data_IF_039160644815
#
_entry.id   IF_039160644815
#
_cell.length_a   1.000
_cell.length_b   1.000
_cell.length_c   1.000
_cell.angle_alpha   90.00
_cell.angle_beta   90.00
_cell.angle_gamma   90.00
#
_symmetry.space_group_name_H-M   'P 1'
#
loop_
_entity.id
_entity.type
_entity.pdbx_description
1 polymer ?
#
# COMPACT_ATOMS: atom_id res chain seq x y z
N UNK A 1 33.56 -56.19 75.14
CA UNK A 1 35.35 -56.21 74.57
C UNK A 1 34.74 -55.33 73.01
N UNK A 2 35.50 -54.54 72.24
CA UNK A 2 35.26 -54.08 71.18
C UNK A 2 34.92 -55.22 69.62
N UNK A 3 34.02 -55.37 68.98
CA UNK A 3 34.44 -55.01 67.48
C UNK A 3 33.20 -54.70 66.82
N UNK A 4 33.19 -53.90 65.79
CA UNK A 4 32.62 -53.65 64.69
C UNK A 4 33.29 -54.31 63.17
N UNK A 5 32.72 -54.64 62.31
CA UNK A 5 31.35 -54.14 61.43
C UNK A 5 30.50 -54.52 60.62
N UNK A 6 30.05 -53.71 59.74
CA UNK A 6 30.05 -53.35 58.44
C UNK A 6 29.37 -52.01 57.46
N UNK A 7 29.97 -51.30 57.04
CA UNK A 7 29.29 -50.55 55.96
C UNK A 7 28.86 -51.04 54.75
N UNK A 8 27.54 -51.02 55.17
CA UNK A 8 26.98 -50.84 53.81
C UNK A 8 26.74 -49.76 53.00
N UNK A 9 27.53 -49.31 52.06
CA UNK A 9 27.46 -47.78 51.45
C UNK A 9 26.44 -48.01 50.53
N UNK A 10 25.13 -47.73 50.40
CA UNK A 10 23.94 -47.47 49.54
C UNK A 10 24.32 -46.03 49.24
N UNK A 11 25.32 -46.39 47.55
CA UNK A 11 24.95 -45.46 46.56
C UNK A 11 23.77 -45.10 46.39
N UNK A 12 23.19 -44.06 46.57
CA UNK A 12 21.90 -43.16 46.14
C UNK A 12 22.44 -42.52 44.51
N UNK A 13 22.58 -43.45 43.80
CA UNK A 13 23.22 -42.32 42.63
C UNK A 13 21.52 -41.58 42.33
N UNK A 14 21.64 -40.49 42.20
CA UNK A 14 20.75 -39.16 42.54
C UNK A 14 20.67 -38.81 40.98
N UNK A 15 20.00 -39.74 40.04
CA UNK A 15 19.79 -39.30 38.38
C UNK A 15 19.08 -37.72 38.80
N UNK A 16 20.03 -36.97 38.34
CA UNK A 16 20.15 -35.29 37.85
C UNK A 16 18.93 -35.66 37.27
N UNK A 17 17.71 -35.44 36.94
CA UNK A 17 16.68 -34.74 36.17
C UNK A 17 17.40 -33.73 35.06
N UNK A 18 18.29 -34.06 34.27
CA UNK A 18 18.61 -32.90 33.25
C UNK A 18 17.21 -33.20 32.44
N UNK A 19 16.38 -31.88 32.74
CA UNK A 19 15.71 -31.72 31.28
C UNK A 19 16.25 -31.59 30.40
N UNK A 20 15.82 -32.11 29.51
CA UNK A 20 16.20 -32.60 28.07
C UNK A 20 16.87 -30.86 27.90
N UNK A 21 17.81 -30.31 27.32
CA UNK A 21 18.70 -29.40 27.41
C UNK A 21 18.29 -29.00 25.87
N UNK A 22 18.09 -29.92 24.93
CA UNK A 22 17.28 -29.92 23.66
C UNK A 22 15.91 -29.13 23.64
N UNK A 23 15.27 -29.45 24.05
CA UNK A 23 13.55 -28.75 24.36
C UNK A 23 13.82 -27.53 24.19
N UNK A 24 15.11 -26.98 25.26
CA UNK A 24 15.56 -25.56 25.47
C UNK A 24 16.04 -24.93 24.47
N UNK A 25 17.14 -25.75 24.10
CA UNK A 25 17.59 -25.32 22.46
C UNK A 25 16.32 -24.71 21.53
N UNK A 26 15.59 -26.07 21.11
CA UNK A 26 14.69 -25.92 20.07
C UNK A 26 13.62 -24.34 20.39
N UNK A 27 13.42 -24.58 22.06
CA UNK A 27 12.51 -23.32 22.08
C UNK A 27 13.06 -22.08 22.42
N UNK A 28 14.62 -22.01 22.43
CA UNK A 28 15.28 -20.46 21.83
C UNK A 28 15.64 -20.50 20.48
N UNK A 29 15.23 -21.11 19.71
CA UNK A 29 15.50 -21.63 17.87
C UNK A 29 14.15 -20.68 17.87
N UNK A 30 13.49 -21.27 17.84
CA UNK A 30 11.80 -20.95 17.58
C UNK A 30 11.58 -19.43 17.99
N UNK A 31 11.96 -18.95 19.52
CA UNK A 31 11.73 -17.82 19.86
C UNK A 31 13.09 -16.78 18.83
N UNK A 32 14.10 -17.16 19.16
CA UNK A 32 14.77 -16.16 17.72
C UNK A 32 14.81 -16.05 16.74
N UNK A 33 13.80 -17.17 15.68
CA UNK A 33 13.28 -17.08 14.57
C UNK A 33 12.21 -16.36 14.78
N UNK A 34 11.04 -16.66 15.58
CA UNK A 34 9.79 -16.19 15.42
C UNK A 34 9.88 -14.51 15.54
N UNK A 35 10.33 -13.90 16.51
CA UNK A 35 10.64 -12.38 16.69
C UNK A 35 10.98 -12.02 15.46
N UNK A 36 11.89 -12.22 14.85
CA UNK A 36 12.87 -11.58 13.63
C UNK A 36 11.41 -11.15 12.51
N UNK A 37 11.36 -12.90 12.78
CA UNK A 37 9.38 -12.96 11.23
C UNK A 37 8.74 -12.21 11.42
N UNK A 38 7.83 -11.62 13.19
CA UNK A 38 6.91 -10.72 13.13
C UNK A 38 7.50 -9.22 12.71
N UNK A 39 8.56 -8.92 13.28
CA UNK A 39 8.95 -7.62 12.71
C UNK A 39 9.34 -7.41 11.33
N UNK A 40 9.81 -8.43 10.50
CA UNK A 40 9.82 -8.48 8.99
C UNK A 40 7.95 -8.67 8.87
N UNK A 41 7.33 -8.96 9.17
CA UNK A 41 6.10 -9.03 8.93
C UNK A 41 5.68 -7.22 8.75
N UNK A 42 5.97 -6.59 10.07
CA UNK A 42 5.44 -5.45 10.65
C UNK A 42 6.01 -4.42 9.79
N UNK A 43 7.06 -4.67 9.83
CA UNK A 43 7.76 -3.39 8.92
C UNK A 43 7.95 -4.05 7.34
N UNK A 44 6.70 -4.47 6.73
CA UNK A 44 6.55 -5.02 5.60
C UNK A 44 8.10 -5.38 4.42
N UNK A 45 8.85 -6.32 6.02
CA UNK A 45 10.61 -6.30 4.81
C UNK A 45 10.25 -7.39 3.26
N UNK A 46 9.07 -8.45 3.43
CA UNK A 46 8.44 -9.27 2.37
C UNK A 46 7.68 -9.01 1.77
N UNK A 47 6.86 -7.78 2.20
CA UNK A 47 5.63 -7.41 0.77
C UNK A 47 6.44 -7.02 -0.41
N UNK A 48 5.81 -7.09 -1.97
CA UNK A 48 6.32 -6.59 -3.20
C UNK A 48 6.28 -5.31 -3.04
N UNK A 49 5.37 -4.62 -2.26
CA UNK A 49 5.01 -2.90 -2.42
C UNK A 49 5.50 -2.37 -1.67
N UNK A 50 5.86 -1.00 -1.58
CA UNK A 50 6.23 0.26 -0.70
C UNK A 50 5.09 1.64 -1.29
N UNK A 51 4.64 2.04 0.02
CA UNK A 51 3.78 3.22 0.06
C UNK A 51 4.80 4.86 -0.30
N UNK A 52 4.50 5.51 -0.55
CA UNK A 52 5.80 6.57 -0.95
C UNK A 52 5.65 7.22 0.09
N UNK A 53 5.56 7.19 1.21
CA UNK A 53 5.19 8.26 2.58
C UNK A 53 6.50 8.83 2.51
N UNK A 54 7.33 8.54 2.12
CA UNK A 54 8.80 9.68 2.24
C UNK A 54 9.40 10.08 0.90
N UNK A 55 8.47 9.74 -0.29
CA UNK A 55 8.80 10.84 -1.43
C UNK A 55 7.77 11.35 -1.88
N UNK A 56 8.21 12.70 -2.64
CA UNK A 56 6.95 13.05 -3.80
C UNK A 56 7.10 12.42 -5.18
N UNK A 57 5.76 12.75 -4.86
CA UNK A 57 5.34 11.46 -6.61
C UNK A 57 5.26 13.19 -7.52
N UNK A 58 5.51 13.12 -8.34
CA UNK A 58 5.55 13.83 -9.50
C UNK A 58 4.81 12.98 -10.55
N UNK A 59 4.57 13.75 -11.48
CA UNK A 59 4.01 12.78 -13.20
C UNK A 59 4.82 14.04 -14.45
N UNK A 60 5.25 13.50 -14.87
CA UNK A 60 5.97 13.92 -16.25
C UNK A 60 5.19 14.40 -17.51
N UNK A 61 4.81 15.53 -17.68
CA UNK A 61 4.52 15.92 -18.92
C UNK A 61 5.51 17.20 -19.73
N UNK A 62 5.31 16.28 -21.27
CA UNK A 62 6.43 17.15 -21.84
C UNK A 62 7.74 17.36 -21.54
N UNK A 63 8.03 16.38 -21.09
CA UNK A 63 9.35 16.51 -19.86
C UNK A 63 9.61 17.33 -18.76
N UNK A 64 8.70 17.98 -18.35
CA UNK A 64 8.67 18.99 -17.27
C UNK A 64 8.00 17.78 -16.07
N UNK A 65 8.55 17.81 -14.72
CA UNK A 65 8.13 17.13 -13.55
C UNK A 65 6.95 18.28 -12.94
N UNK A 66 5.88 17.59 -12.44
CA UNK A 66 4.58 18.22 -11.85
C UNK A 66 4.57 16.92 -10.63
N UNK A 67 4.14 18.28 -9.43
CA UNK A 67 3.97 17.15 -7.83
C UNK A 67 2.31 17.33 -8.55
N UNK A 68 2.01 16.27 -7.71
CA UNK A 68 1.22 15.34 -7.47
C UNK A 68 0.41 14.86 -6.35
N UNK A 69 1.48 14.16 -5.11
CA UNK A 69 1.44 14.05 -4.10
C UNK A 69 1.86 13.98 -2.85
N UNK A 70 2.17 14.18 -2.13
CA UNK A 70 2.94 14.72 -0.97
C UNK A 70 3.01 13.34 0.35
N UNK A 71 1.26 12.96 0.11
CA UNK A 71 0.89 12.18 1.30
C UNK A 71 1.06 10.92 1.57
N UNK A 72 1.51 9.77 0.45
CA UNK A 72 1.90 8.47 0.17
C UNK A 72 0.42 8.00 0.03
N UNK A 73 -0.09 8.64 -0.72
CA UNK A 73 -1.50 8.19 -1.75
C UNK A 73 -0.63 7.03 -2.93
N UNK A 74 0.06 6.90 -2.65
CA UNK A 74 0.82 6.36 -3.97
C UNK A 74 1.19 5.04 -3.28
N UNK A 75 0.94 3.80 -3.84
CA UNK A 75 2.21 2.89 -3.46
C UNK A 75 2.64 2.16 -4.84
N UNK A 76 3.65 1.30 -4.90
CA UNK A 76 4.71 0.77 -5.68
C UNK A 76 5.08 -0.27 -5.49
N UNK A 77 5.55 -1.18 -6.47
CA UNK A 77 6.15 -2.11 -6.50
C UNK A 77 7.98 -2.12 -6.61
N UNK A 78 8.55 -2.85 -5.07
CA UNK A 78 9.79 -2.64 -5.00
C UNK A 78 10.94 -3.12 -6.12
N UNK A 79 12.02 -2.05 -6.48
CA UNK A 79 12.34 -2.03 -8.29
C UNK A 79 12.77 -3.60 -8.93
N UNK A 80 13.24 -4.34 -7.19
CA UNK A 80 13.51 -6.05 -7.76
C UNK A 80 12.24 -6.61 -8.46
N UNK A 81 11.09 -6.17 -7.80
CA UNK A 81 10.07 -7.21 -8.39
C UNK A 81 9.44 -6.33 -9.53
N UNK A 82 9.47 -7.83 -10.70
CA UNK A 82 8.47 -7.75 -12.07
C UNK A 82 7.35 -8.04 -12.10
N UNK A 83 6.38 -7.49 -12.36
CA UNK A 83 6.20 -6.35 -13.59
C UNK A 83 6.13 -5.11 -12.35
N UNK A 84 6.96 -4.15 -12.70
CA UNK A 84 6.87 -2.80 -11.50
C UNK A 84 4.67 -2.25 -11.91
N UNK A 85 4.66 -1.85 -11.08
CA UNK A 85 3.29 -1.43 -11.10
C UNK A 85 3.09 -0.32 -9.94
N UNK A 86 1.82 0.94 -9.89
CA UNK A 86 1.60 1.88 -9.51
C UNK A 86 0.06 1.30 -8.86
N UNK A 87 -0.05 2.40 -7.72
CA UNK A 87 -0.99 1.58 -6.60
C UNK A 87 -1.73 3.09 -6.20
N UNK A 88 -2.70 3.51 -6.23
CA UNK A 88 -3.14 4.43 -5.57
C UNK A 88 -4.34 4.42 -4.39
N UNK A 89 -4.06 5.06 -3.27
CA UNK A 89 -5.18 5.08 -2.20
C UNK A 89 -6.60 4.93 -2.51
N UNK A 90 -7.63 4.01 -2.40
CA UNK A 90 -8.89 4.34 -2.88
C UNK A 90 -9.39 5.53 -1.74
N UNK A 91 -8.97 5.94 -0.66
CA UNK A 91 -8.84 7.33 -0.25
C UNK A 91 -8.98 8.27 -0.85
N UNK A 92 -8.32 8.18 -1.97
CA UNK A 92 -7.71 9.14 -2.63
C UNK A 92 -7.93 9.03 -3.89
N UNK A 93 -9.11 8.95 -4.13
CA UNK A 93 -10.08 8.59 -5.61
C UNK A 93 -9.98 9.67 -6.72
N UNK A 94 -9.71 10.99 -6.26
CA UNK A 94 -9.94 12.28 -6.89
C UNK A 94 -8.45 12.60 -7.73
N UNK A 95 -7.62 11.79 -7.12
CA UNK A 95 -6.04 11.27 -8.38
C UNK A 95 -6.44 11.19 -9.35
N UNK A 96 -7.24 10.34 -9.39
CA UNK A 96 -7.68 9.53 -10.56
C UNK A 96 -7.95 10.08 -11.26
N UNK A 97 -8.86 11.20 -11.66
CA UNK A 97 -9.21 11.89 -12.65
C UNK A 97 -8.17 12.74 -13.62
N UNK A 98 -6.98 13.54 -12.95
CA UNK A 98 -6.31 13.73 -13.70
C UNK A 98 -5.70 13.06 -14.24
N UNK A 99 -4.98 11.98 -13.80
CA UNK A 99 -4.07 10.80 -14.58
C UNK A 99 -4.65 10.48 -15.89
N UNK A 100 -6.16 10.16 -15.66
CA UNK A 100 -6.73 9.87 -16.89
C UNK A 100 -6.92 10.79 -18.40
N UNK A 101 -6.87 12.02 -17.53
CA UNK A 101 -6.96 13.15 -18.05
C UNK A 101 -5.16 13.12 -18.65
N UNK A 102 -4.23 12.64 -18.48
CA UNK A 102 -2.84 13.03 -19.09
C UNK A 102 -2.89 12.03 -19.41
N UNK A 103 -3.38 10.34 -19.46
CA UNK A 103 -3.10 9.32 -20.04
C UNK A 103 -4.08 9.97 -21.62
N UNK A 104 -5.17 10.61 -21.49
CA UNK A 104 -5.88 10.70 -23.23
C UNK A 104 -4.84 11.98 -24.10
N UNK A 105 -3.91 12.56 -23.16
CA UNK A 105 -3.55 13.50 -23.76
C UNK A 105 -4.21 15.06 -23.94
N UNK A 106 -5.90 14.88 -22.71
CA UNK A 106 -6.83 15.74 -23.09
C UNK A 106 -6.66 16.99 -22.29
N UNK A 107 -5.32 17.27 -21.85
CA UNK A 107 -5.28 18.16 -20.88
C UNK A 107 -3.99 19.43 -21.61
N UNK A 108 -4.97 20.53 -21.07
CA UNK A 108 -3.72 21.82 -21.62
C UNK A 108 -3.53 22.02 -20.34
N UNK A 109 -1.88 22.53 -20.21
CA UNK A 109 -1.11 22.86 -19.02
C UNK A 109 -1.40 24.46 -19.19
N UNK A 110 -2.51 24.70 -18.29
CA UNK A 110 -2.14 26.76 -18.28
C UNK A 110 -2.15 26.93 -16.70
N UNK A 111 -2.17 28.09 -16.39
CA UNK A 111 -1.92 28.86 -15.20
C UNK A 111 -3.70 28.13 -14.52
N UNK A 112 -4.42 27.85 -14.47
CA UNK A 112 -5.61 27.19 -13.91
C UNK A 112 -5.26 25.96 -12.94
N UNK A 113 -4.53 25.06 -13.88
CA UNK A 113 -4.19 24.00 -13.51
C UNK A 113 -3.01 23.78 -12.83
N UNK A 114 -2.01 24.54 -12.92
CA UNK A 114 -0.56 24.46 -12.63
C UNK A 114 -0.31 25.49 -12.06
N UNK A 115 -0.31 25.23 -10.35
CA UNK A 115 0.56 26.35 -8.99
C UNK A 115 1.81 26.39 -9.70
N UNK A 116 2.40 27.15 -8.83
CA UNK A 116 3.99 27.94 -9.02
C UNK A 116 4.66 26.92 -8.03
N UNK A 117 5.60 26.15 -8.25
CA UNK A 117 6.52 25.54 -6.68
C UNK A 117 8.03 26.31 -6.74
N UNK A 118 7.78 26.60 -5.79
CA UNK A 118 9.33 27.32 -5.13
C UNK A 118 10.63 26.06 -4.89
N UNK A 119 10.07 24.57 -5.59
CA UNK A 119 10.96 23.70 -4.97
C UNK A 119 11.29 23.24 -6.81
N UNK A 120 13.02 23.94 -6.63
CA UNK A 120 13.52 23.75 -7.93
C UNK A 120 13.79 22.32 -8.61
N UNK A 121 13.23 21.26 -7.78
CA UNK A 121 13.07 19.73 -8.57
C UNK A 121 11.99 19.77 -9.86
N UNK A 122 10.99 20.57 -9.59
CA UNK A 122 9.54 20.45 -9.71
C UNK A 122 9.19 22.06 -10.74
N UNK A 123 8.57 21.56 -11.96
CA UNK A 123 8.10 23.09 -12.53
C UNK A 123 6.81 23.11 -11.84
N UNK A 124 6.04 22.63 -11.26
CA UNK A 124 4.85 23.19 -10.11
C UNK A 124 4.25 22.15 -9.54
N UNK A 125 2.84 22.49 -9.04
CA UNK A 125 1.78 21.51 -8.48
C UNK A 125 0.75 21.10 -9.98
N UNK A 126 0.66 19.91 -9.84
CA UNK A 126 -0.49 20.00 -10.59
C UNK A 126 -1.88 20.52 -9.29
N UNK A 127 -2.85 20.99 -10.05
CA UNK A 127 -4.21 21.32 -9.53
C UNK A 127 -5.02 19.90 -9.64
N UNK A 128 -5.58 19.43 -8.63
CA UNK A 128 -6.15 18.25 -8.62
C UNK A 128 -8.02 18.43 -8.74
N UNK A 129 -8.30 19.78 -8.87
CA UNK A 129 -9.20 19.92 -9.28
C UNK A 129 -9.44 20.44 -10.69
N UNK A 130 -10.64 19.70 -11.36
CA UNK A 130 -10.64 20.25 -12.90
C UNK A 130 -12.23 20.52 -12.32
N UNK A 131 -12.46 22.21 -12.45
CA UNK A 131 -14.03 22.87 -12.26
C UNK A 131 -14.31 22.72 -13.70
N UNK A 132 -14.01 22.07 -14.91
CA UNK A 132 -14.28 22.66 -16.52
C UNK A 132 -14.52 21.66 -17.08
N UNK A 133 -14.54 20.31 -17.16
CA UNK A 133 -14.99 18.81 -17.86
C UNK A 133 -16.33 18.65 -17.99
N UNK A 134 -16.95 18.59 -19.41
CA UNK A 134 -18.32 18.11 -19.58
C UNK A 134 -17.94 16.24 -19.40
N UNK A 135 -16.52 15.65 -18.75
CA UNK A 135 -17.05 14.15 -18.81
C UNK A 135 -16.33 13.95 -17.35
N UNK A 136 -16.70 13.40 -16.49
CA UNK A 136 -16.08 13.12 -15.11
C UNK A 136 -15.45 11.59 -15.40
N UNK A 137 -14.43 11.43 -15.43
CA UNK A 137 -14.05 9.78 -15.09
C UNK A 137 -14.07 9.32 -13.65
N UNK A 138 -14.65 9.86 -13.12
CA UNK A 138 -15.16 9.54 -11.66
C UNK A 138 -16.29 9.93 -11.28
N UNK A 139 -17.20 8.64 -10.61
CA UNK A 139 -18.57 8.86 -10.22
C UNK A 139 -18.54 8.54 -8.78
N UNK A 140 -18.80 9.04 -7.86
CA UNK A 140 -19.23 8.86 -6.24
C UNK A 140 -20.67 8.84 -6.29
N UNK A 141 -21.33 7.12 -5.66
CA UNK A 141 -22.77 7.35 -5.13
C UNK A 141 -22.89 6.98 -3.55
N UNK A 142 -24.06 7.23 -2.89
CA UNK A 142 -24.37 6.74 -1.53
C UNK A 142 -25.24 6.08 -1.82
N UNK A 143 -25.47 4.66 -1.55
CA UNK A 143 -26.54 3.88 -1.24
C UNK A 143 -26.73 3.61 -0.16
N UNK A 144 -28.30 4.26 0.22
CA UNK A 144 -28.72 3.98 1.68
C UNK A 144 -29.32 2.54 1.70
N UNK A 145 -28.82 1.77 2.35
CA UNK A 145 -29.55 0.46 3.12
C UNK A 145 -30.66 0.51 4.16
N UNK A 146 -30.52 2.03 4.86
CA UNK A 146 -31.78 2.18 5.85
C UNK A 146 -31.05 3.31 6.49
N UNK A 147 -31.99 4.42 7.02
CA UNK A 147 -31.80 5.89 7.76
C UNK A 147 -30.36 5.96 8.63
N UNK A 148 -29.66 4.95 8.75
CA UNK A 148 -28.43 5.18 9.21
C UNK A 148 -27.51 4.55 8.93
N UNK A 149 -27.51 3.25 7.95
CA UNK A 149 -26.70 2.90 7.13
C UNK A 149 -26.49 3.00 5.98
N UNK A 150 -25.22 3.40 4.96
CA UNK A 150 -25.45 3.54 3.84
C UNK A 150 -23.72 2.51 3.37
N UNK A 151 -23.82 2.79 2.52
CA UNK A 151 -21.92 2.72 1.39
C UNK A 151 -21.89 3.52 0.48
N UNK A 152 -20.61 4.22 0.05
CA UNK A 152 -20.36 4.62 -1.19
C UNK A 152 -19.66 3.29 -2.36
N UNK A 153 -20.06 4.00 -3.34
CA UNK A 153 -19.53 3.32 -4.63
C UNK A 153 -19.12 3.81 -5.44
N UNK A 154 -17.72 3.70 -5.65
CA UNK A 154 -17.22 4.71 -6.52
C UNK A 154 -16.64 3.66 -8.07
N UNK A 155 -17.15 4.86 -8.79
CA UNK A 155 -17.40 4.20 -10.69
C UNK A 155 -16.40 5.23 -11.21
N UNK A 156 -15.91 3.98 -11.62
CA UNK A 156 -14.79 4.49 -12.57
C UNK A 156 -14.93 4.16 -14.40
N UNK A 157 -14.69 5.22 -15.44
CA UNK A 157 -14.91 5.38 -16.62
C UNK A 157 -14.17 5.37 -17.36
N UNK A 158 -13.66 5.30 -18.63
CA UNK A 158 -12.86 5.42 -19.65
C UNK A 158 -13.26 6.37 -20.96
N UNK A 159 -12.54 6.50 -21.68
CA UNK A 159 -12.43 7.65 -22.74
C UNK A 159 -13.95 7.72 -23.52
N UNK A 160 -14.37 7.01 -23.68
CA UNK A 160 -16.08 6.52 -24.45
C UNK A 160 -16.80 6.77 -23.18
N UNK A 161 -16.48 7.03 -21.91
CA UNK A 161 -17.60 6.99 -21.02
C UNK A 161 -18.30 5.34 -20.43
N UNK A 162 -18.08 4.45 -20.68
CA UNK A 162 -18.23 3.26 -20.37
C UNK A 162 -17.82 3.12 -18.83
N UNK A 163 -18.12 1.97 -18.61
CA UNK A 163 -17.43 1.90 -16.69
C UNK A 163 -16.81 0.93 -16.96
N UNK A 164 -15.68 1.46 -16.63
CA UNK A 164 -14.52 0.44 -16.37
C UNK A 164 -14.35 -0.85 -14.73
N UNK A 165 -14.74 -0.17 -13.89
CA UNK A 165 -14.59 -0.56 -12.44
C UNK A 165 -15.63 0.39 -11.59
N UNK A 166 -16.36 -0.77 -10.94
CA UNK A 166 -17.09 -0.24 -9.98
C UNK A 166 -16.72 -1.06 -8.55
N UNK A 167 -16.32 -0.48 -7.46
CA UNK A 167 -16.29 -0.44 -6.09
C UNK A 167 -16.36 0.37 -5.27
N UNK A 168 -16.71 -0.63 -3.76
CA UNK A 168 -16.62 -0.26 -2.27
C UNK A 168 -15.99 -0.72 -1.31
N UNK A 169 -15.15 0.48 -0.42
CA UNK A 169 -14.44 -0.10 0.60
C UNK A 169 -14.93 -0.16 2.06
N UNK A 170 -16.44 0.16 1.82
CA UNK A 170 -17.75 0.52 3.25
C UNK A 170 -17.85 -1.06 3.15
N UNK A 171 -17.80 -1.33 4.81
CA UNK A 171 -18.16 -2.84 5.14
C UNK A 171 -19.24 -3.03 5.07
N UNK A 172 -20.38 -2.60 4.51
CA UNK A 172 -21.67 -2.70 4.35
C UNK A 172 -22.33 -3.46 2.96
N UNK A 173 -20.81 -2.74 2.05
CA UNK A 173 -21.21 -3.13 0.59
C UNK A 173 -21.05 -4.50 0.41
N UNK A 174 -22.21 -4.57 -0.69
CA UNK A 174 -21.77 -6.36 -0.96
C UNK A 174 -20.59 -6.52 -1.50
N UNK A 175 -20.02 -7.97 -1.57
CA UNK A 175 -19.25 -9.08 -1.13
C UNK A 175 -18.31 -8.47 -2.65
N UNK A 176 -19.32 -8.17 -3.53
CA UNK A 176 -19.11 -7.94 -5.38
C UNK A 176 -18.04 -6.68 -5.65
N UNK A 177 -18.71 -5.71 -4.58
CA UNK A 177 -17.97 -4.52 -3.98
C UNK A 177 -17.10 -4.56 -3.99
N UNK A 178 -16.43 -4.87 -3.00
CA UNK A 178 -15.42 -5.22 -2.18
C UNK A 178 -14.19 -5.86 -2.12
N UNK A 179 -15.00 -7.15 -3.08
CA UNK A 179 -13.39 -7.80 -3.62
C UNK A 179 -13.55 -8.05 -5.28
N UNK A 180 -13.03 -6.96 -5.42
CA UNK A 180 -12.47 -6.28 -7.21
C UNK A 180 -11.34 -7.11 -7.29
N UNK A 181 -10.72 -7.67 -8.35
CA UNK A 181 -9.18 -7.97 -8.86
C UNK A 181 -7.82 -6.46 -8.90
N UNK A 182 -8.99 -5.93 -9.00
CA UNK A 182 -8.01 -4.51 -9.25
C UNK A 182 -7.59 -4.01 -8.26
N UNK A 183 -8.24 -4.33 -7.04
CA UNK A 183 -7.70 -3.26 -5.61
C UNK A 183 -6.93 -4.92 -4.63
N UNK A 184 -6.38 -4.14 -4.03
CA UNK A 184 -4.94 -4.39 -3.52
C UNK A 184 -4.57 -3.89 -2.26
N UNK A 185 -4.49 -5.28 -1.00
CA UNK A 185 -4.82 -4.36 0.75
C UNK A 185 -2.93 -4.39 0.41
N UNK A 186 -2.79 -2.92 0.94
CA UNK A 186 -1.43 -2.94 1.16
C UNK A 186 -0.77 -2.25 2.14
N UNK A 187 0.16 -3.07 2.83
CA UNK A 187 0.56 -2.43 4.61
C UNK A 187 1.40 -1.49 4.01
N UNK A 188 1.01 -0.44 5.10
CA UNK A 188 1.67 1.00 5.49
C UNK A 188 2.66 0.78 6.03
N UNK A 189 3.99 0.16 5.51
CA UNK A 189 5.37 -0.02 6.64
C UNK A 189 5.17 0.84 7.84
N UNK A 190 5.33 0.59 8.88
CA UNK A 190 6.03 1.62 9.87
C UNK A 190 4.56 2.42 10.63
N UNK A 191 3.54 2.08 10.40
CA UNK A 191 2.95 2.59 10.80
C UNK A 191 1.57 1.95 11.45
N UNK A 192 1.49 2.31 12.59
CA UNK A 192 0.35 1.78 13.26
C UNK A 192 -0.89 2.53 13.75
N UNK A 193 -2.74 1.88 13.49
CA UNK A 193 -3.62 3.10 13.91
C UNK A 193 -3.97 2.24 15.12
N UNK A 194 -3.98 3.38 16.41
CA UNK A 194 -4.51 2.39 17.68
C UNK A 194 -6.38 2.24 17.44
N UNK A 195 -6.78 1.29 17.40
CA UNK A 195 -8.42 0.79 17.60
C UNK A 195 -8.29 1.43 18.79
N UNK A 196 -9.79 2.03 18.84
CA UNK A 196 -10.19 2.38 20.06
C UNK A 196 -10.91 1.51 21.00
N UNK A 197 -10.05 0.99 22.04
CA UNK A 197 -10.21 0.46 23.30
C UNK A 197 -9.53 -0.05 23.88
N UNK A 198 -8.21 0.09 22.99
CA UNK A 198 -7.06 -0.84 23.94
C UNK A 198 -5.51 -1.03 23.60
N UNK A 199 -4.67 -0.36 23.91
CA UNK A 199 -3.05 -1.08 24.17
C UNK A 199 -2.68 -1.94 23.34
N UNK A 200 -2.88 -1.90 21.32
CA UNK A 200 -2.36 -2.22 20.47
C UNK A 200 -2.28 -1.16 18.85
N UNK A 201 -0.85 -1.90 18.63
CA UNK A 201 -0.28 -1.10 17.34
C UNK A 201 -0.66 -2.24 16.49
N UNK A 202 -2.00 -2.31 15.48
CA UNK A 202 -2.36 -2.76 14.38
C UNK A 202 -1.56 -2.39 13.22
N UNK A 203 -0.81 -3.38 12.77
CA UNK A 203 -0.79 -3.06 11.23
C UNK A 203 -1.67 -2.54 9.72
N UNK A 204 -0.90 -1.46 9.67
CA UNK A 204 -2.42 -0.30 8.56
C UNK A 204 -2.09 -1.38 7.71
N UNK A 205 -3.52 -2.14 7.17
CA UNK A 205 -3.72 -1.70 5.86
C UNK A 205 -4.86 -1.39 4.81
N UNK A 206 -4.39 -0.65 4.08
CA UNK A 206 -5.31 0.58 3.05
C UNK A 206 -5.66 -0.37 1.75
N UNK A 207 -6.68 -0.20 1.07
CA UNK A 207 -7.07 -0.73 0.15
C UNK A 207 -6.66 0.55 -1.31
N UNK A 208 -5.92 0.03 -2.04
CA UNK A 208 -4.96 0.52 -3.67
C UNK A 208 -5.59 0.30 -4.69
N UNK A 209 -5.97 0.55 -5.68
CA UNK A 209 -6.11 0.34 -7.21
C UNK A 209 -4.91 0.38 -7.85
N UNK A 210 -5.18 -0.61 -8.92
CA UNK A 210 -3.89 -0.87 -9.58
C UNK A 210 -4.00 -0.14 -10.72
N UNK A 211 -3.43 1.35 -10.97
CA UNK A 211 -3.36 2.20 -11.84
C UNK A 211 -2.89 1.52 -13.01
N UNK A 212 -1.49 0.47 -12.90
CA UNK A 212 -0.98 0.11 -14.34
C UNK A 212 -1.90 -0.60 -14.67
N UNK A 213 -2.57 -1.49 -14.27
CA UNK A 213 -3.10 -2.56 -15.00
C UNK A 213 -4.29 -2.01 -15.24
N UNK A 214 -5.12 -1.29 -14.74
CA UNK A 214 -6.74 -0.32 -15.37
C UNK A 214 -6.08 0.47 -16.34
N UNK A 215 -5.14 1.38 -16.64
CA UNK A 215 -4.82 2.25 -17.64
C UNK A 215 -4.23 1.30 -18.82
N UNK A 216 -3.56 -0.19 -18.58
CA UNK A 216 -2.75 -0.68 -19.71
C UNK A 216 -4.68 -1.48 -20.17
N UNK A 217 -5.00 -1.84 -19.32
CA UNK A 217 -6.46 -2.10 -20.04
C UNK A 217 -7.49 -1.12 -20.58
N UNK A 218 -7.58 -0.34 -20.03
CA UNK A 218 -8.72 0.73 -20.47
C UNK A 218 -8.50 2.04 -21.14
N UNK A 219 -7.30 2.21 -21.17
CA UNK A 219 -6.45 3.17 -22.16
C UNK A 219 -5.46 3.22 -23.11
N UNK A 220 -5.00 2.31 -22.91
CA UNK A 220 -3.76 1.72 -24.18
C UNK A 220 -2.44 2.43 -23.46
N UNK A 221 -2.55 2.75 -22.60
CA UNK A 221 -1.22 3.81 -21.58
C UNK A 221 -0.78 2.87 -20.75
N UNK A 222 0.63 2.73 -21.07
CA UNK A 222 1.55 2.02 -19.65
C UNK A 222 1.71 2.95 -18.72
N UNK A 223 1.47 3.11 -17.39
CA UNK A 223 1.77 3.81 -16.04
C UNK A 223 3.23 3.20 -15.73
N UNK A 224 4.40 4.26 -15.90
CA UNK A 224 5.51 3.45 -14.96
C UNK A 224 6.27 4.39 -14.26
N UNK A 225 7.05 4.06 -13.31
CA UNK A 225 7.46 4.92 -12.90
C UNK A 225 8.96 4.63 -12.43
N UNK A 226 10.01 6.07 -12.05
CA UNK A 226 11.41 5.62 -11.58
C UNK A 226 11.39 6.60 -10.06
N UNK A 227 12.47 5.87 -9.39
CA UNK A 227 12.74 6.13 -8.25
C UNK A 227 13.87 7.15 -8.12
N UNK A 228 14.25 8.58 -7.35
CA UNK A 228 14.94 9.28 -7.42
C UNK A 228 15.20 8.99 -5.90
N UNK A 229 16.44 7.87 -5.57
CA UNK A 229 16.14 8.49 -3.45
C UNK A 229 17.22 9.20 -3.60
N UNK A 230 17.92 9.78 -3.95
CA UNK A 230 18.66 10.73 -3.56
C UNK A 230 18.00 12.20 -2.95
N UNK A 231 16.82 12.61 -3.79
CA UNK A 231 16.19 13.36 -4.05
C UNK A 231 14.87 13.12 -3.73
N UNK A 232 14.73 12.01 -3.07
CA UNK A 232 13.35 11.63 -2.42
C UNK A 232 11.96 11.98 -3.18
N UNK A 233 12.25 11.33 -4.36
CA UNK A 233 11.16 11.62 -5.75
C UNK A 233 10.90 10.52 -6.15
N UNK A 234 9.47 10.07 -6.76
CA UNK A 234 8.71 9.40 -7.55
C UNK A 234 8.68 9.90 -8.90
N UNK A 235 8.90 9.97 -9.83
CA UNK A 235 8.24 9.99 -11.15
C UNK A 235 7.54 9.33 -11.63
N UNK A 236 6.13 9.99 -12.24
CA UNK A 236 5.31 8.78 -12.76
C UNK A 236 5.14 9.39 -14.63
N UNK A 237 5.36 8.35 -15.36
CA UNK A 237 5.31 8.68 -16.80
C UNK A 237 4.13 7.43 -17.27
N UNK A 238 3.69 8.35 -18.56
CA UNK A 238 2.83 7.31 -19.63
C UNK A 238 3.87 7.14 -21.13
N UNK A 239 3.06 5.83 -21.02
CA UNK A 239 4.05 5.36 -22.59
C UNK A 239 3.03 4.91 -23.23
N UNK A 240 2.62 5.01 -24.61
CA UNK A 240 1.71 4.32 -24.85
C UNK A 240 1.96 2.83 -25.43
N UNK A 241 0.95 2.27 -25.26
CA UNK A 241 1.26 0.41 -25.78
C UNK A 241 1.46 0.24 -27.04
N UNK A 242 2.66 0.33 -27.67
CA UNK A 242 2.62 -0.34 -29.08
C UNK A 242 1.96 -1.79 -29.42
#
# INVERSE_FOLDING_TARGET
MTYIPSSSNNQHIKKSKRASSWKVIILLILVFSFIPAIFAYQWGVFQKEFVANKYQVAIEIDHKLYVIDQSGNFAFTKSFFQPQQVYLNTDQMYLYEPLARIALHQFKLDDSVIQKSSNPYFSGYLSMYFQNSQRSFIKTTIHYLNAKDSYQLNQLFNAQGDMILEFSDDRYAPDQYRKTADIKQIVMAGMCRSSGGGKGCNVVKDPYLNLTQLFARHFQQRLIYSVNKQNKMITLSFQPIS
#
